data_IF_202010723007
#
_entry.id   IF_202010723007
#
_cell.length_a   1.000
_cell.length_b   1.000
_cell.length_c   1.000
_cell.angle_alpha   90.00
_cell.angle_beta   90.00
_cell.angle_gamma   90.00
#
_symmetry.space_group_name_H-M   'P 1'
#
loop_
_entity.id
_entity.type
_entity.pdbx_description
1 polymer ?
#
# COMPACT_ATOMS: atom_id res chain seq x y z
N UNK A 1 6.62 15.20 -1.75
CA UNK A 1 5.65 14.94 -1.06
C UNK A 1 5.68 15.45 0.21
N UNK A 2 5.16 16.35 0.94
CA UNK A 2 5.24 16.62 2.41
C UNK A 2 4.98 15.34 3.17
N UNK A 3 6.04 15.35 4.66
CA UNK A 3 6.06 14.23 6.02
C UNK A 3 4.17 14.02 6.12
N UNK A 4 3.46 15.24 6.30
CA UNK A 4 2.20 14.86 6.87
C UNK A 4 1.76 14.22 5.53
N UNK A 5 1.41 14.18 4.00
CA UNK A 5 1.02 13.26 3.09
C UNK A 5 1.42 12.04 3.11
N UNK A 6 3.10 11.60 3.41
CA UNK A 6 3.15 10.36 3.67
C UNK A 6 2.63 9.13 5.07
N UNK A 7 2.35 10.47 5.84
CA UNK A 7 1.72 10.16 7.36
C UNK A 7 -0.01 9.51 7.17
N UNK A 8 -0.50 10.37 6.53
CA UNK A 8 -1.91 9.94 5.90
C UNK A 8 -1.70 9.15 5.51
N UNK A 9 -0.83 8.47 4.08
CA UNK A 9 -0.98 7.20 3.31
C UNK A 9 -0.68 6.44 3.91
N UNK A 10 0.45 6.13 5.17
CA UNK A 10 0.63 4.97 6.27
C UNK A 10 -0.36 4.99 7.20
N UNK A 11 -1.34 5.81 7.25
CA UNK A 11 -2.80 5.94 8.32
C UNK A 11 -3.79 5.14 7.59
N UNK A 12 -4.06 5.65 6.15
CA UNK A 12 -4.89 5.14 5.72
C UNK A 12 -4.83 3.53 4.89
N UNK A 13 -3.17 3.18 4.51
CA UNK A 13 -2.69 1.80 4.06
C UNK A 13 -3.52 1.09 5.01
N UNK A 14 -2.96 1.36 6.82
CA UNK A 14 -3.05 0.27 7.77
C UNK A 14 -4.84 0.42 7.64
N UNK A 15 -5.58 1.16 8.18
CA UNK A 15 -6.75 1.27 8.19
C UNK A 15 -7.59 0.16 7.11
N UNK A 16 -7.28 0.38 5.48
CA UNK A 16 -7.67 -0.52 4.86
C UNK A 16 -7.23 -1.89 4.68
N UNK A 17 -6.03 -2.21 5.59
CA UNK A 17 -5.93 -3.63 5.50
C UNK A 17 -6.56 -3.99 7.01
N UNK A 18 -6.65 -3.22 7.53
CA UNK A 18 -7.29 -3.90 8.70
C UNK A 18 -8.94 -4.33 8.38
N UNK A 19 -9.61 -3.23 7.31
CA UNK A 19 -11.21 -3.30 7.04
C UNK A 19 -10.89 -4.58 5.39
N UNK A 20 -9.84 -4.96 4.53
CA UNK A 20 -10.25 -5.73 3.90
C UNK A 20 -9.65 -7.47 4.73
N UNK A 21 -8.93 -7.45 6.02
CA UNK A 21 -8.58 -8.58 6.56
C UNK A 21 -10.33 -8.94 7.40
N UNK A 22 -10.43 -7.88 8.22
CA UNK A 22 -11.86 -8.08 8.63
C UNK A 22 -13.36 -8.42 7.86
N UNK A 23 -13.33 -7.32 7.25
CA UNK A 23 -14.82 -7.51 6.37
C UNK A 23 -14.80 -8.30 5.45
N UNK A 24 -14.05 -8.06 4.03
CA UNK A 24 -13.81 -9.17 3.05
C UNK A 24 -13.17 -10.04 3.19
N UNK A 25 -12.79 -10.45 4.52
CA UNK A 25 -12.83 -12.41 5.00
C UNK A 25 -11.30 -12.55 4.23
N UNK A 26 -10.47 -11.53 3.49
CA UNK A 26 -9.25 -12.33 2.72
C UNK A 26 -8.31 -12.64 3.46
N UNK A 27 -7.44 -13.58 3.08
CA UNK A 27 -6.16 -14.02 3.62
C UNK A 27 -5.50 -13.26 4.25
N UNK A 28 -4.51 -12.93 4.80
CA UNK A 28 -3.72 -11.36 5.75
C UNK A 28 -2.88 -11.38 4.49
N UNK A 29 -2.25 -12.75 3.67
CA UNK A 29 -1.25 -12.84 2.66
C UNK A 29 -1.78 -11.72 1.01
N UNK A 30 -2.74 -12.10 1.10
CA UNK A 30 -3.69 -11.45 -0.26
C UNK A 30 -3.91 -9.64 -0.30
N UNK A 31 -4.57 -9.67 1.54
CA UNK A 31 -4.50 -7.98 2.01
C UNK A 31 -3.61 -7.19 1.63
N UNK A 32 -2.32 -7.78 1.96
CA UNK A 32 -1.06 -7.55 2.46
C UNK A 32 -0.57 -7.04 1.15
N UNK A 33 -0.54 -7.92 -0.06
CA UNK A 33 -0.28 -7.90 -1.64
C UNK A 33 -0.72 -6.58 -1.80
N UNK A 34 -2.51 -6.68 -1.81
CA UNK A 34 -3.40 -5.21 -2.30
C UNK A 34 -2.53 -4.28 -2.35
N UNK A 35 -2.78 -3.85 -0.11
CA UNK A 35 -2.02 -3.03 0.54
C UNK A 35 -0.76 -2.33 -0.46
N UNK A 36 0.00 -3.39 -0.57
CA UNK A 36 1.64 -2.59 -1.01
C UNK A 36 1.20 -2.19 -1.91
N UNK A 37 0.85 -2.74 -2.76
CA UNK A 37 0.70 -2.24 -4.78
C UNK A 37 -0.33 -0.75 -4.43
N UNK A 38 -0.92 -0.89 -3.74
CA UNK A 38 -1.74 0.29 -3.39
C UNK A 38 -0.69 1.68 -2.69
N UNK A 39 -0.60 1.40 -1.83
CA UNK A 39 0.40 2.24 -1.22
C UNK A 39 1.76 2.62 -2.20
N UNK A 40 2.12 1.57 -2.77
CA UNK A 40 2.95 1.63 -4.22
C UNK A 40 2.82 2.96 -5.15
N UNK A 41 2.14 2.98 -5.81
CA UNK A 41 0.99 3.44 -6.62
C UNK A 41 0.46 4.81 -6.08
N UNK A 42 0.19 4.94 -4.87
CA UNK A 42 -0.52 6.24 -4.49
C UNK A 42 1.23 6.92 -3.89
N UNK A 43 2.11 6.39 -3.69
CA UNK A 43 3.07 7.12 -3.24
C UNK A 43 4.18 7.70 -4.50
N UNK A 44 3.43 7.15 -5.66
CA UNK A 44 4.26 7.39 -7.35
C UNK A 44 5.28 6.89 -6.96
N UNK A 45 5.81 5.49 -6.71
CA UNK A 45 7.13 4.94 -6.99
C UNK A 45 7.38 4.13 -8.39
N UNK A 46 8.08 5.01 -9.07
CA UNK A 46 7.96 4.76 -10.82
C UNK A 46 8.45 3.45 -10.53
N UNK A 47 7.64 2.51 -11.11
CA UNK A 47 7.86 0.74 -11.28
C UNK A 47 9.32 1.04 -12.26
N UNK A 48 9.75 1.94 -13.11
CA UNK A 48 10.99 1.80 -13.42
C UNK A 48 12.05 1.81 -12.37
N UNK A 49 11.96 2.18 -11.22
CA UNK A 49 13.17 2.18 -10.04
C UNK A 49 12.98 0.32 -9.34
N UNK A 50 11.85 -0.03 -9.78
CA UNK A 50 11.02 -1.47 -9.32
C UNK A 50 12.06 -2.47 -10.10
N UNK A 51 11.82 -2.15 -11.13
CA UNK A 51 11.89 -3.31 -12.55
C UNK A 51 13.75 -3.31 -12.97
N UNK A 52 14.67 -2.12 -12.55
CA UNK A 52 15.74 -1.84 -12.90
C UNK A 52 16.62 -2.97 -12.43
N UNK A 53 16.65 -4.13 -13.27
CA UNK A 53 17.98 -5.00 -13.37
C UNK A 53 18.59 -4.68 -14.42
N UNK A 54 19.16 -3.36 -14.05
CA UNK A 54 20.84 -3.10 -14.83
C UNK A 54 21.46 -2.15 -14.36
#
# INVERSE_FOLDING_TARGET
MSTSALLLIALASVVLLLLLVIKAKAHPFVALLIVSLLVAFATGIPADKIITTH
#
